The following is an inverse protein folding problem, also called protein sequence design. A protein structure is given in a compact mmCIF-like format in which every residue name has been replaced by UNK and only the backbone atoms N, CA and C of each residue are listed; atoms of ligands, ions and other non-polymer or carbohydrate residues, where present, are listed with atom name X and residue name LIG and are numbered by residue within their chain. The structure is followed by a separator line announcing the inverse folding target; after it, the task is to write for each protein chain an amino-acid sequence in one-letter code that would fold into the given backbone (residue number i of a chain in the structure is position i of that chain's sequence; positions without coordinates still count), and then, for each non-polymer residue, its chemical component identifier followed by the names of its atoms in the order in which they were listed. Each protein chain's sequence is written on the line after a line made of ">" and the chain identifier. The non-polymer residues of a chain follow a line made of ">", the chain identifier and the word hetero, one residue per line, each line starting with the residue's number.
data_IF_771210161181
#
_entry.id   IF_771210161181
#
_cell.length_a   1.000
_cell.length_b   1.000
_cell.length_c   1.000
_cell.angle_alpha   90.00
_cell.angle_beta   90.00
_cell.angle_gamma   90.00
#
_symmetry.space_group_name_H-M   'P 1'
#
loop_
_entity.id
_entity.type
_entity.pdbx_description
1 polymer ?
#
# COMPACT_ATOMS: atom_id res chain seq x y z
N UNK A 1 -13.70 26.40 14.73
CA UNK A 1 -12.48 26.58 14.47
C UNK A 1 -12.38 26.96 12.66
N UNK A 2 -11.25 27.42 12.54
CA UNK A 2 -10.95 27.56 10.62
C UNK A 2 -10.40 26.04 10.46
N UNK A 3 -11.09 25.70 9.25
CA UNK A 3 -10.32 24.93 8.45
C UNK A 3 -8.94 25.06 7.82
N UNK A 4 -8.13 23.85 7.14
CA UNK A 4 -6.54 24.22 6.68
C UNK A 4 -7.06 23.15 5.40
N UNK A 5 -6.77 23.25 4.04
CA UNK A 5 -7.02 22.61 3.33
C UNK A 5 -5.93 21.53 3.68
N UNK A 6 -5.44 19.84 3.83
CA UNK A 6 -4.06 19.43 3.81
C UNK A 6 -3.82 18.97 2.56
N UNK A 7 -2.76 17.52 2.17
CA UNK A 7 -2.88 17.25 0.83
C UNK A 7 -3.19 16.55 0.47
N UNK A 8 -3.15 16.42 -1.07
CA UNK A 8 -3.90 15.82 -2.29
C UNK A 8 -3.47 14.51 -1.64
N UNK A 9 -4.29 13.43 -1.69
CA UNK A 9 -3.93 11.74 -1.88
C UNK A 9 -5.29 11.65 -3.28
N UNK A 10 -4.26 10.75 -4.20
CA UNK A 10 -4.35 10.47 -5.49
C UNK A 10 -4.45 8.78 -5.42
N UNK A 11 -5.38 8.11 -5.16
CA UNK A 11 -5.21 6.52 -5.21
C UNK A 11 -5.97 6.20 -6.28
N UNK A 12 -4.68 5.04 -6.95
CA UNK A 12 -5.42 4.40 -7.90
C UNK A 12 -5.28 2.76 -7.83
N UNK A 13 -5.94 1.77 -8.11
CA UNK A 13 -6.35 0.81 -7.43
C UNK A 13 -6.25 -0.19 -8.84
N UNK A 14 -5.44 -1.30 -9.21
CA UNK A 14 -5.39 -2.11 -10.34
C UNK A 14 -5.82 -3.68 -9.48
N UNK A 15 -6.80 -4.31 -10.40
CA UNK A 15 -7.09 -5.40 -9.60
C UNK A 15 -6.54 -6.78 -11.11
N UNK A 16 -6.28 -7.58 -10.45
CA UNK A 16 -6.45 -9.00 -11.25
C UNK A 16 -6.03 -10.33 -10.80
N UNK A 17 -6.75 -11.45 -11.11
CA UNK A 17 -6.76 -12.63 -9.99
C UNK A 17 -6.89 -12.61 -8.68
N UNK A 18 -7.37 -11.81 -7.99
CA UNK A 18 -7.32 -11.76 -6.46
C UNK A 18 -6.04 -10.93 -5.71
N UNK A 19 -5.84 -10.04 -6.63
CA UNK A 19 -4.66 -9.55 -5.90
C UNK A 19 -4.55 -8.04 -6.50
N UNK A 20 -4.48 -6.86 -5.76
CA UNK A 20 -4.39 -5.25 -6.25
C UNK A 20 -2.80 -4.53 -5.80
N UNK A 21 -2.57 -3.99 -7.35
CA UNK A 21 -1.60 -3.41 -7.08
C UNK A 21 -2.51 -1.86 -6.61
N UNK A 22 -2.19 -1.17 -5.52
CA UNK A 22 -3.03 0.04 -4.94
C UNK A 22 -1.35 1.28 -5.14
N UNK A 23 -1.92 2.15 -6.22
CA UNK A 23 -0.36 3.12 -6.21
C UNK A 23 -1.29 4.57 -5.82
N UNK A 24 -0.41 5.08 -5.08
CA UNK A 24 -0.62 6.38 -4.47
C UNK A 24 0.26 7.27 -4.74
N UNK A 25 -0.42 8.78 -4.51
CA UNK A 25 1.01 9.74 -5.42
C UNK A 25 -0.14 11.23 -4.10
N UNK A 26 0.96 11.84 -3.56
CA UNK A 26 0.54 12.62 -2.29
C UNK A 26 1.04 13.98 -3.09
N UNK A 27 -0.03 14.75 -3.07
CA UNK A 27 0.38 16.69 -3.96
C UNK A 27 0.37 16.94 -2.83
N UNK A 28 1.28 17.98 -2.18
CA UNK A 28 0.96 19.13 -0.86
C UNK A 28 0.18 19.79 -1.53
N UNK A 29 -0.53 20.78 -0.09
CA UNK A 29 -1.46 21.61 -0.72
C UNK A 29 -0.66 23.02 -0.94
N UNK A 30 -1.06 24.12 -1.72
CA UNK A 30 -0.20 25.23 -2.15
C UNK A 30 0.28 25.64 -0.46
N UNK A 31 -0.63 25.42 0.74
CA UNK A 31 0.05 26.21 1.73
C UNK A 31 0.75 25.10 2.72
N UNK A 32 1.43 24.05 2.70
CA UNK A 32 1.77 23.48 2.92
C UNK A 32 3.48 23.25 2.87
N UNK A 33 3.62 24.10 1.80
CA UNK A 33 5.59 23.89 1.46
C UNK A 33 6.13 24.25 2.71
N UNK A 34 6.58 22.87 3.24
CA UNK A 34 7.90 23.73 4.63
C UNK A 34 7.23 22.82 5.69
N UNK A 35 5.97 22.26 5.91
CA UNK A 35 5.80 21.37 7.25
C UNK A 35 6.46 20.12 6.99
N UNK A 36 7.58 19.76 7.27
CA UNK A 36 8.50 18.59 8.09
C UNK A 36 7.25 18.13 9.22
N UNK A 37 7.09 16.68 8.77
CA UNK A 37 6.92 15.94 9.54
C UNK A 37 5.52 14.84 9.23
N UNK A 38 5.49 14.07 8.77
CA UNK A 38 4.13 12.77 8.57
C UNK A 38 5.13 11.58 7.46
N UNK A 39 4.03 10.73 7.60
CA UNK A 39 4.18 9.20 6.81
C UNK A 39 3.06 8.90 6.11
N UNK A 40 3.10 8.48 4.79
CA UNK A 40 1.93 7.95 4.06
C UNK A 40 1.95 6.52 4.67
N UNK A 41 0.38 5.81 5.00
CA UNK A 41 0.44 4.85 5.58
C UNK A 41 -0.46 4.17 4.69
N UNK A 42 -0.08 2.98 3.64
CA UNK A 42 -1.14 2.01 2.84
C UNK A 42 -1.54 0.71 3.86
N UNK A 43 -3.01 0.82 4.28
CA UNK A 43 -3.55 -0.57 5.00
C UNK A 43 -3.51 -1.27 4.26
N UNK A 44 -3.45 -2.34 4.65
CA UNK A 44 -4.54 -3.89 3.82
C UNK A 44 -5.71 -3.68 4.87
N UNK A 45 -6.57 -5.05 4.63
CA UNK A 45 -7.76 -5.55 4.73
C UNK A 45 -7.62 -5.95 6.30
N UNK A 46 -8.83 -5.28 7.12
CA UNK A 46 -8.74 -6.04 8.89
C UNK A 46 -9.23 -7.25 8.72
N UNK A 47 -8.08 -7.99 9.31
CA UNK A 47 -8.65 -9.55 9.70
C UNK A 47 -9.31 -9.61 11.12
N UNK A 48 -10.05 -9.99 11.31
CA UNK A 48 -10.81 -9.98 12.93
C UNK A 48 -10.94 -11.41 13.20
N UNK A 49 -11.01 -12.00 14.38
CA UNK A 49 -11.39 -12.89 15.45
C UNK A 49 -11.66 -12.66 16.47
N UNK A 50 -12.28 -14.30 17.41
CA UNK A 50 -12.70 -13.93 18.92
C UNK A 50 -10.82 -13.60 19.96
N UNK A 51 -9.70 -14.62 18.88
CA UNK A 51 -8.47 -14.28 19.22
C UNK A 51 -7.99 -13.50 18.55
N UNK A 52 -6.79 -13.43 18.74
CA UNK A 52 -6.03 -12.13 18.47
C UNK A 52 -5.76 -13.13 17.20
N UNK A 53 -5.70 -12.27 16.17
CA UNK A 53 -5.11 -12.72 14.45
C UNK A 53 -3.52 -13.06 14.78
N UNK A 54 -3.18 -13.93 13.85
CA UNK A 54 -1.28 -13.89 14.17
C UNK A 54 -1.14 -12.97 12.65
N UNK A 55 0.40 -12.35 13.08
CA UNK A 55 0.35 -11.13 12.55
C UNK A 55 2.20 -11.11 12.61
N UNK A 56 2.90 -11.12 11.06
CA UNK A 56 4.13 -10.67 10.57
C UNK A 56 4.23 -9.21 9.89
N UNK A 57 5.59 -8.74 10.26
CA UNK A 57 5.95 -7.65 9.15
C UNK A 57 7.72 -7.57 9.20
N UNK A 58 8.26 -6.86 8.43
CA UNK A 58 9.99 -7.06 8.29
C UNK A 58 9.77 -6.09 7.08
N UNK A 59 11.49 -6.70 6.46
CA UNK A 59 12.08 -6.43 5.52
C UNK A 59 12.60 -7.62 4.80
N UNK A 60 12.70 -7.88 3.88
CA UNK A 60 13.15 -9.67 3.16
C UNK A 60 12.02 -10.63 3.77
N UNK A 61 11.04 -10.34 3.39
CA UNK A 61 10.71 -12.32 3.24
C UNK A 61 11.79 -13.21 2.54
N UNK A 62 12.36 -13.66 3.54
CA UNK A 62 13.51 -14.65 3.22
C UNK A 62 12.51 -16.18 3.25
N UNK A 63 12.23 -16.36 1.58
CA UNK A 63 11.19 -17.74 1.06
C UNK A 63 11.33 -17.95 -0.48
N UNK A 64 11.38 -16.77 -1.30
CA UNK A 64 11.66 -16.87 -2.29
C UNK A 64 12.82 -16.59 -3.26
N UNK A 65 13.97 -16.00 -2.26
CA UNK A 65 15.30 -16.17 -3.30
C UNK A 65 15.30 -15.09 -3.73
N UNK A 66 15.29 -13.68 -3.42
CA UNK A 66 15.14 -12.70 -4.08
C UNK A 66 15.70 -11.56 -3.33
N UNK A 67 17.00 -11.29 -3.81
CA UNK A 67 17.69 -10.01 -3.45
C UNK A 67 16.67 -8.49 -3.70
N UNK A 68 16.40 -8.09 -2.49
CA UNK A 68 15.62 -6.71 -3.00
C UNK A 68 13.94 -6.68 -2.73
N UNK A 69 13.78 -7.72 -1.63
CA UNK A 69 12.15 -7.48 -1.85
C UNK A 69 11.87 -5.83 -0.56
N UNK A 70 10.77 -5.14 -0.86
CA UNK A 70 10.77 -4.28 0.03
C UNK A 70 10.11 -4.65 1.55
N UNK A 71 9.35 -3.65 2.10
CA UNK A 71 8.90 -3.99 3.32
C UNK A 71 7.45 -4.65 3.04
N UNK A 72 7.52 -5.61 4.07
CA UNK A 72 6.09 -6.40 4.01
C UNK A 72 5.47 -6.35 5.48
N UNK A 73 3.83 -6.89 5.38
CA UNK A 73 3.26 -6.95 6.29
C UNK A 73 1.95 -7.76 6.03
N UNK A 74 1.62 -8.74 6.84
CA UNK A 74 0.39 -9.66 6.94
C UNK A 74 0.08 -9.89 7.96
N UNK A 75 -1.41 -10.09 8.20
CA UNK A 75 -2.30 -10.64 9.62
C UNK A 75 -3.23 -11.74 8.92
N UNK A 76 -3.05 -12.58 9.73
CA UNK A 76 -4.42 -13.51 9.21
C UNK A 76 -4.71 -14.69 10.56
N UNK A 77 -5.36 -15.45 10.21
CA UNK A 77 -6.34 -16.53 10.50
C UNK A 77 -6.32 -17.81 10.59
N UNK A 78 -6.61 -19.00 10.76
CA UNK A 78 -6.87 -20.04 9.96
C UNK A 78 -7.71 -20.08 8.49
N UNK A 79 -8.39 -18.92 7.94
CA UNK A 79 -9.50 -18.71 7.41
C UNK A 79 -9.27 -17.83 6.25
N UNK A 80 -8.42 -16.53 6.82
CA UNK A 80 -8.72 -15.57 6.22
C UNK A 80 -7.02 -14.60 6.36
N UNK A 81 -6.22 -14.47 5.76
CA UNK A 81 -4.72 -13.55 5.54
C UNK A 81 -5.25 -12.46 4.36
N UNK A 82 -5.16 -11.13 4.75
CA UNK A 82 -4.33 -10.04 4.51
C UNK A 82 -3.29 -9.58 4.61
N UNK A 83 -2.47 -9.69 3.07
CA UNK A 83 -0.75 -9.11 3.24
C UNK A 83 -0.91 -8.19 2.00
N UNK A 84 0.42 -7.36 2.70
CA UNK A 84 0.92 -6.28 2.29
C UNK A 84 2.56 -6.09 1.86
N UNK A 85 3.02 -6.28 0.37
CA UNK A 85 4.09 -5.97 -0.63
C UNK A 85 4.74 -4.50 -0.61
N UNK A 86 6.01 -3.78 -0.54
CA UNK A 86 6.14 -2.65 -1.01
C UNK A 86 6.69 -2.97 -2.45
N UNK A 87 5.86 -2.69 -3.61
CA UNK A 87 6.93 -2.28 -4.78
C UNK A 87 7.61 -1.02 -4.87
N UNK A 88 7.22 0.17 -4.38
CA UNK A 88 8.23 1.20 -4.63
C UNK A 88 7.90 2.21 -3.53
N UNK A 89 8.64 3.08 -2.98
CA UNK A 89 8.54 3.91 -2.26
C UNK A 89 8.51 4.01 -0.63
N UNK A 90 8.02 2.50 -0.49
CA UNK A 90 7.83 2.16 0.91
C UNK A 90 9.00 1.60 1.82
N UNK A 91 9.11 1.91 3.38
CA UNK A 91 10.17 1.73 3.94
C UNK A 91 9.76 0.50 5.42
N UNK A 92 8.73 1.26 5.41
CA UNK A 92 8.62 -0.15 6.56
C UNK A 92 7.05 -0.71 6.76
N UNK A 93 7.42 -2.06 7.63
CA UNK A 93 6.03 -3.04 7.73
C UNK A 93 5.45 -2.97 8.73
N UNK A 94 4.28 -3.03 9.07
CA UNK A 94 4.00 -3.29 10.56
C UNK A 94 1.97 -3.53 10.40
N UNK A 95 1.52 -4.30 11.85
CA UNK A 95 0.08 -4.57 12.13
C UNK A 95 -0.06 -3.52 13.15
N UNK A 96 -1.52 -2.73 12.82
CA UNK A 96 -2.08 -2.38 13.60
C UNK A 96 -3.43 -3.29 14.30
N UNK A 97 -3.40 -3.64 15.62
CA UNK A 97 -4.00 -4.32 16.21
C UNK A 97 -4.87 -3.38 17.40
N UNK A 98 -6.13 -3.81 17.02
CA UNK A 98 -7.57 -3.40 17.74
C UNK A 98 -8.28 -4.88 18.77
N UNK A 99 -8.82 -4.06 19.68
CA UNK A 99 -9.86 -4.51 20.70
C UNK A 99 -10.60 -4.12 20.55
N UNK A 100 -11.94 -5.38 20.63
CA UNK A 100 -13.56 -4.69 20.53
C UNK A 100 -13.82 -3.41 19.82
N UNK A 101 -12.96 -3.17 18.75
CA UNK A 101 -13.04 -1.84 17.74
C UNK A 101 -14.02 -2.94 16.41
N UNK A 102 -14.64 -3.78 16.43
CA UNK A 102 -14.76 -4.69 15.55
C UNK A 102 -16.62 -5.56 15.75
N UNK A 103 -17.24 -5.48 14.87
CA UNK A 103 -18.38 -6.52 15.15
C UNK A 103 -18.18 -7.59 14.76
N UNK A 104 -16.87 -7.60 13.72
CA UNK A 104 -16.50 -9.19 13.05
C UNK A 104 -15.73 -10.06 13.89
N UNK A 105 -15.51 -9.67 15.64
CA UNK A 105 -14.31 -10.07 15.97
C UNK A 105 -14.16 -9.70 17.40
N UNK A 106 -13.62 -9.34 18.26
CA UNK A 106 -13.11 -8.92 19.86
C UNK A 106 -11.76 -9.26 19.38
N UNK A 107 -11.00 -9.35 18.24
CA UNK A 107 -9.35 -8.96 18.22
C UNK A 107 -9.18 -9.09 16.86
N UNK A 108 -8.76 -7.84 16.02
CA UNK A 108 -8.83 -7.02 15.28
C UNK A 108 -7.04 -6.73 14.69
N UNK A 109 -6.57 -7.55 13.75
CA UNK A 109 -4.66 -6.84 12.71
C UNK A 109 -5.36 -6.82 11.28
N UNK A 110 -4.63 -5.09 11.41
CA UNK A 110 -4.95 -4.58 9.73
C UNK A 110 -3.30 -4.47 9.56
N UNK A 111 -2.78 -5.02 8.55
CA UNK A 111 -1.30 -4.58 8.26
C UNK A 111 -1.14 -3.68 7.38
N UNK A 112 0.01 -2.74 7.31
CA UNK A 112 0.04 -1.85 7.28
C UNK A 112 1.70 -1.53 6.60
N UNK A 113 1.89 -0.45 5.33
CA UNK A 113 3.33 0.04 4.73
C UNK A 113 3.16 1.26 4.91
N UNK A 114 4.53 2.03 5.32
CA UNK A 114 4.63 3.43 5.33
C UNK A 114 5.74 3.72 4.78
N UNK A 115 5.98 5.01 4.76
CA UNK A 115 7.19 5.60 4.48
C UNK A 115 8.23 6.52 5.41
N UNK A 116 9.21 7.01 5.53
CA UNK A 116 9.60 7.80 6.56
C UNK A 116 9.05 9.09 6.65
N UNK A 117 9.04 9.89 5.54
CA UNK A 117 8.58 10.81 5.17
C UNK A 117 7.45 11.27 4.07
N UNK A 118 6.93 12.25 4.26
CA UNK A 118 6.24 11.99 2.90
C UNK A 118 6.59 12.96 1.68
N UNK A 119 6.29 11.66 0.51
CA UNK A 119 7.26 11.64 -0.40
C UNK A 119 6.45 12.56 -1.78
N UNK A 120 6.37 13.74 -0.81
CA UNK A 120 5.48 14.88 -2.49
C UNK A 120 5.69 14.56 -3.67
N UNK A 121 5.09 14.67 -4.60
CA UNK A 121 4.95 14.13 -6.39
C UNK A 121 5.48 12.61 -6.71
N UNK A 122 6.15 11.76 -5.57
CA UNK A 122 6.40 10.36 -5.89
C UNK A 122 5.07 9.73 -6.11
N UNK A 123 5.07 8.76 -6.57
CA UNK A 123 4.53 7.40 -6.52
C UNK A 123 4.55 6.16 -5.92
N UNK A 124 4.03 6.11 -4.64
CA UNK A 124 3.92 4.83 -3.85
C UNK A 124 3.52 3.69 -4.64
N UNK A 125 4.01 2.45 -4.40
CA UNK A 125 2.89 0.97 -4.65
C UNK A 125 3.35 0.09 -3.90
N UNK A 126 2.31 -0.89 -3.88
CA UNK A 126 2.33 -1.87 -3.07
C UNK A 126 0.79 -2.79 -3.44
N UNK A 127 1.73 -4.34 -3.17
CA UNK A 127 0.96 -5.58 -3.83
C UNK A 127 0.06 -5.56 -2.03
N UNK A 128 -1.58 -5.39 -2.83
CA UNK A 128 -2.43 -5.99 -1.71
C UNK A 128 -3.26 -7.21 -1.78
N UNK A 129 -3.12 -8.07 -0.79
CA UNK A 129 -3.80 -9.45 -0.92
C UNK A 129 -4.83 -9.72 -0.15
N UNK A 130 -5.60 -10.67 -0.24
CA UNK A 130 -6.77 -11.27 0.67
C UNK A 130 -7.03 -12.37 0.41
N UNK A 131 -6.62 -13.25 1.13
CA UNK A 131 -6.87 -14.74 0.66
C UNK A 131 -7.36 -15.52 1.54
N UNK A 132 -8.00 -16.90 1.39
CA UNK A 132 -7.87 -17.99 2.03
C UNK A 132 -6.90 -18.30 3.13
N UNK A 133 -7.04 -18.67 4.06
CA UNK A 133 -5.83 -18.98 5.24
C UNK A 133 -5.12 -20.42 4.78
N UNK A 134 -5.60 -21.09 3.65
CA UNK A 134 -4.61 -21.81 3.53
C UNK A 134 -3.13 -21.76 3.68
N UNK A 135 -2.18 -22.44 4.01
CA UNK A 135 -0.66 -22.42 4.01
C UNK A 135 0.08 -22.28 3.10
N UNK A 136 -0.57 -23.09 1.77
CA UNK A 136 -0.23 -23.71 0.44
C UNK A 136 -0.40 -22.42 -0.29
N UNK A 137 -1.34 -21.52 0.23
CA UNK A 137 -1.20 -20.28 -0.81
C UNK A 137 0.10 -18.90 -0.47
N UNK A 138 0.88 -19.11 -0.78
CA UNK A 138 1.76 -18.61 -0.68
C UNK A 138 1.81 -17.86 -2.13
N UNK A 139 1.80 -16.69 -1.76
CA UNK A 139 0.78 -15.88 -2.97
C UNK A 139 1.89 -15.72 -4.17
N UNK A 140 1.67 -15.75 -5.16
CA UNK A 140 2.28 -16.03 -6.81
C UNK A 140 3.74 -14.61 -6.65
N UNK A 141 4.43 -14.63 -7.88
CA UNK A 141 5.33 -13.32 -7.42
C UNK A 141 4.61 -12.41 -7.82
N UNK A 142 5.47 -11.13 -7.23
CA UNK A 142 4.61 -9.43 -7.36
C UNK A 142 4.55 -9.38 -8.93
N UNK A 143 3.79 -8.14 -9.33
CA UNK A 143 3.66 -8.23 -10.76
C UNK A 143 5.20 -6.70 -10.54
N UNK A 144 5.70 -6.18 -11.73
CA UNK A 144 6.34 -5.01 -11.22
C UNK A 144 5.62 -4.19 -11.81
N UNK A 145 6.52 -2.98 -11.42
CA UNK A 145 5.91 -1.38 -11.40
C UNK A 145 6.83 -0.64 -11.93
N UNK A 146 6.98 0.08 -13.44
CA UNK A 146 7.78 1.19 -13.82
C UNK A 146 6.74 2.16 -13.83
N UNK A 147 7.53 3.56 -13.26
CA UNK A 147 6.51 4.99 -13.59
C UNK A 147 7.56 5.87 -13.96
N UNK A 148 6.95 6.55 -15.12
CA UNK A 148 7.22 7.35 -16.48
C UNK A 148 6.27 8.46 -15.74
N UNK A 149 7.44 10.32 -15.50
CA UNK A 149 7.11 11.16 -15.95
C UNK A 149 5.86 11.59 -16.53
N UNK A 150 4.35 11.98 -16.75
CA UNK A 150 3.67 12.72 -17.49
C UNK A 150 3.66 14.00 -17.78
N UNK A 151 3.57 14.69 -19.16
CA UNK A 151 3.83 16.02 -19.48
C UNK A 151 2.74 16.93 -18.76
N UNK A 152 2.08 16.92 -17.98
CA UNK A 152 1.36 17.64 -16.71
C UNK A 152 1.89 17.99 -15.71
N UNK A 153 3.34 17.06 -15.17
CA UNK A 153 3.73 17.18 -13.92
C UNK A 153 2.73 15.82 -13.53
N UNK A 154 1.65 15.15 -13.60
CA UNK A 154 1.48 13.46 -13.25
C UNK A 154 2.61 12.65 -13.46
N UNK A 155 2.36 11.50 -13.42
CA UNK A 155 2.90 9.98 -13.75
C UNK A 155 2.00 9.16 -14.60
N UNK A 156 2.77 7.86 -15.66
CA UNK A 156 2.27 7.53 -15.95
C UNK A 156 2.98 5.91 -15.46
N UNK A 157 2.16 5.14 -14.70
CA UNK A 157 2.21 3.41 -14.27
C UNK A 157 2.28 3.03 -14.97
N UNK A 158 3.21 1.84 -15.66
CA UNK A 158 3.36 0.78 -16.02
C UNK A 158 3.00 -0.81 -15.21
N UNK A 159 2.35 -1.45 -15.10
CA UNK A 159 2.56 -2.87 -14.08
C UNK A 159 2.61 -4.04 -15.25
N UNK A 160 3.03 -4.67 -14.98
CA UNK A 160 3.42 -6.25 -15.48
C UNK A 160 3.12 -7.20 -14.79
N UNK A 161 2.08 -7.78 -14.81
CA UNK A 161 1.23 -9.20 -14.33
C UNK A 161 2.46 -9.91 -14.41
N UNK A 162 2.38 -11.15 -13.42
CA UNK A 162 3.05 -12.17 -13.36
C UNK A 162 2.60 -13.27 -14.94
N UNK A 163 1.61 -13.29 -15.74
CA UNK A 163 1.33 -14.22 -17.30
C UNK A 163 1.85 -13.08 -18.42
N UNK A 164 2.48 -12.18 -18.07
CA UNK A 164 3.35 -10.98 -19.12
C UNK A 164 2.87 -9.68 -19.45
N UNK A 165 0.82 -10.10 -18.90
CA UNK A 165 -0.01 -8.99 -19.35
C UNK A 165 0.78 -7.57 -18.72
N UNK A 166 0.07 -6.36 -19.44
CA UNK A 166 0.51 -5.28 -18.87
C UNK A 166 -0.65 -4.16 -18.75
N UNK A 167 -0.77 -3.46 -17.59
CA UNK A 167 -1.79 -2.57 -17.63
C UNK A 167 -0.81 -1.13 -17.05
N UNK A 168 -1.23 0.00 -17.98
CA UNK A 168 -1.26 1.25 -17.99
C UNK A 168 -2.13 2.01 -16.95
N UNK A 169 -2.00 3.04 -16.00
CA UNK A 169 -2.46 4.02 -15.32
C UNK A 169 -1.82 5.35 -15.28
N UNK A 170 -2.90 6.11 -15.06
CA UNK A 170 -2.32 7.69 -15.01
C UNK A 170 -2.48 7.94 -13.75
N UNK A 171 -2.06 8.75 -13.86
CA UNK A 171 -1.52 9.59 -12.01
C UNK A 171 -1.22 10.80 -12.20
N UNK A 172 -2.74 11.87 -11.77
CA UNK A 172 -2.54 13.31 -12.56
C UNK A 172 -1.60 13.82 -11.22
N UNK A 173 -1.01 14.96 -11.64
CA UNK A 173 -1.05 15.86 -10.37
C UNK A 173 -2.19 16.62 -10.13
N UNK A 174 -2.01 17.21 -9.20
CA UNK A 174 -3.23 18.40 -9.01
C UNK A 174 -2.37 19.83 -9.50
N UNK A 175 -3.38 20.38 -10.51
CA UNK A 175 -2.70 21.61 -10.92
C UNK A 175 -2.19 22.47 -9.93
N UNK A 176 -0.90 23.06 -10.07
CA UNK A 176 -0.60 24.31 -9.48
C UNK A 176 -1.76 25.55 -9.78
N UNK A 177 -2.59 26.20 -8.64
CA UNK A 177 -3.75 27.02 -8.57
C UNK A 177 -2.74 28.17 -9.64
N UNK A 178 -3.91 28.63 -10.30
CA UNK A 178 -2.88 30.18 -11.01
C UNK A 178 -3.33 31.20 -10.22
N UNK A 179 -2.28 31.80 -10.52
CA UNK A 179 -1.86 33.12 -8.70
C UNK A 179 -2.72 34.15 -9.25
#
# INVERSE_FOLDING_TARGET
>A
GPTTPGPVVTVASVLRSGVEVRLVRVDAAASAAGRGGGSVRMGGWPVAADTPPETWAGTGRAGAGRPGSGPYAEAGTASLRSSLRGLRGLHRGGVATGKDDSPLGARTATPWLATDGVPYGDVLAAVVALEGGSQSDQGGPDPAVSVHPGPDGGHRARLTWPDGLTTDVELPAVPLAAP
#
